data_IF_198885102209
#
_entry.id   IF_198885102209
#
_cell.length_a   1.000
_cell.length_b   1.000
_cell.length_c   1.000
_cell.angle_alpha   90.00
_cell.angle_beta   90.00
_cell.angle_gamma   90.00
#
_symmetry.space_group_name_H-M   'P 1'
#
loop_
_entity.id
_entity.type
_entity.pdbx_description
1 polymer ?
#
# COMPACT_ATOMS: atom_id res chain seq x y z
N UNK A 1 37.90 -13.67 -35.23
CA UNK A 1 36.63 -13.02 -35.83
C UNK A 1 35.95 -14.30 -35.03
N UNK A 2 35.73 -15.38 -34.98
CA UNK A 2 34.72 -15.80 -34.15
C UNK A 2 34.55 -15.41 -32.48
N UNK A 3 36.04 -14.81 -31.83
CA UNK A 3 36.17 -14.64 -30.83
C UNK A 3 34.86 -13.29 -30.44
N UNK A 4 34.56 -12.24 -31.42
CA UNK A 4 33.60 -10.99 -31.42
C UNK A 4 32.15 -11.73 -31.19
N UNK A 5 32.14 -12.90 -32.28
CA UNK A 5 30.65 -13.46 -32.23
C UNK A 5 30.21 -14.13 -31.19
N UNK A 6 31.62 -14.97 -30.33
CA UNK A 6 30.82 -15.43 -29.19
C UNK A 6 30.75 -14.39 -27.79
N UNK A 7 31.67 -13.33 -28.25
CA UNK A 7 31.44 -12.24 -27.49
C UNK A 7 29.93 -11.80 -27.06
N UNK A 8 29.64 -11.48 -28.26
CA UNK A 8 28.36 -10.88 -28.13
C UNK A 8 27.24 -11.98 -27.70
N UNK A 9 27.09 -13.07 -27.79
CA UNK A 9 26.43 -13.69 -27.55
C UNK A 9 26.20 -13.68 -26.01
N UNK A 10 27.63 -13.78 -25.73
CA UNK A 10 27.90 -14.25 -23.71
C UNK A 10 27.24 -12.97 -23.22
N UNK A 11 27.94 -11.49 -23.97
CA UNK A 11 27.22 -10.43 -23.85
C UNK A 11 25.69 -10.07 -23.75
N UNK A 12 24.69 -10.33 -24.81
CA UNK A 12 23.33 -10.44 -24.90
C UNK A 12 23.30 -11.41 -24.14
N UNK A 13 23.30 -12.24 -23.63
CA UNK A 13 22.60 -13.53 -22.36
C UNK A 13 22.71 -12.47 -20.94
N UNK A 14 24.16 -12.02 -20.96
CA UNK A 14 24.06 -11.18 -19.43
C UNK A 14 23.04 -9.94 -19.27
N UNK A 15 23.08 -9.03 -20.36
CA UNK A 15 22.27 -8.16 -20.26
C UNK A 15 21.00 -8.59 -20.25
N UNK A 16 20.28 -9.71 -20.87
CA UNK A 16 19.14 -9.89 -20.34
C UNK A 16 18.60 -10.74 -19.51
N UNK A 17 19.84 -11.28 -18.87
CA UNK A 17 19.63 -11.91 -17.44
C UNK A 17 19.41 -10.46 -16.16
N UNK A 18 20.18 -9.64 -16.56
CA UNK A 18 20.15 -7.99 -15.92
C UNK A 18 19.11 -7.46 -16.06
N UNK A 19 18.52 -7.66 -16.78
CA UNK A 19 17.06 -7.00 -17.36
C UNK A 19 15.67 -7.88 -16.57
N UNK A 20 15.64 -8.93 -16.35
CA UNK A 20 14.86 -9.33 -15.77
C UNK A 20 14.90 -9.37 -14.29
N UNK A 21 15.72 -9.52 -13.46
CA UNK A 21 16.27 -8.89 -12.41
C UNK A 21 15.86 -7.61 -12.09
N UNK A 22 16.07 -6.47 -13.25
CA UNK A 22 15.49 -5.29 -13.01
C UNK A 22 13.39 -5.43 -12.59
N UNK A 23 13.42 -5.94 -14.04
CA UNK A 23 11.57 -6.15 -13.84
C UNK A 23 10.94 -6.62 -12.52
N UNK A 24 11.86 -7.40 -12.05
CA UNK A 24 11.51 -8.17 -10.70
C UNK A 24 11.70 -7.14 -9.49
N UNK A 25 12.82 -6.40 -9.58
CA UNK A 25 12.97 -5.24 -8.36
C UNK A 25 11.87 -3.97 -8.76
N UNK A 26 11.29 -3.63 -10.16
CA UNK A 26 10.32 -2.66 -10.03
C UNK A 26 9.13 -3.09 -9.25
N UNK A 27 8.72 -4.39 -9.86
CA UNK A 27 7.64 -4.96 -9.30
C UNK A 27 7.48 -5.19 -7.65
N UNK A 28 8.92 -5.50 -7.01
CA UNK A 28 8.94 -5.20 -5.76
C UNK A 28 8.69 -3.62 -5.03
N UNK A 29 9.26 -2.55 -5.97
CA UNK A 29 8.85 -1.70 -5.85
C UNK A 29 7.91 -0.78 -5.75
N UNK A 30 7.02 -1.38 -6.67
CA UNK A 30 5.80 -1.32 -6.92
C UNK A 30 4.64 -1.21 -5.57
N UNK A 31 4.98 -2.62 -5.09
CA UNK A 31 4.37 -3.02 -3.75
C UNK A 31 4.85 -2.26 -2.60
N UNK A 32 5.44 -1.93 -2.15
CA UNK A 32 6.67 -0.70 -1.11
C UNK A 32 6.15 0.30 -1.22
N UNK A 33 5.72 1.02 -2.85
CA UNK A 33 5.15 2.24 -2.90
C UNK A 33 4.19 2.99 -2.03
N UNK A 34 3.10 1.54 -2.76
CA UNK A 34 1.49 1.87 -2.58
C UNK A 34 1.61 1.15 -0.82
N UNK A 35 2.36 0.52 0.12
CA UNK A 35 2.17 0.56 1.43
C UNK A 35 2.62 1.73 1.93
N UNK A 36 3.41 2.57 1.45
CA UNK A 36 4.29 3.54 2.26
C UNK A 36 3.16 4.46 2.15
N UNK A 37 2.52 5.02 0.68
CA UNK A 37 1.30 6.22 0.68
C UNK A 37 0.39 5.96 1.54
N UNK A 38 -0.06 4.48 1.23
CA UNK A 38 -1.44 3.78 2.88
C UNK A 38 -0.78 4.16 3.96
N UNK A 39 0.39 4.16 4.68
CA UNK A 39 0.76 4.19 6.33
C UNK A 39 0.82 6.28 6.32
N UNK A 40 1.36 6.26 5.06
CA UNK A 40 1.44 8.02 5.15
C UNK A 40 0.19 8.71 5.20
N UNK A 41 -0.70 8.40 4.70
CA UNK A 41 -2.23 8.78 4.76
C UNK A 41 -3.04 8.31 5.64
N UNK A 42 -3.10 7.32 6.39
CA UNK A 42 -3.53 6.99 7.80
C UNK A 42 -2.99 7.78 8.87
N UNK A 43 -0.84 7.81 8.78
CA UNK A 43 -0.57 8.92 9.87
C UNK A 43 -1.01 10.17 9.78
N UNK A 44 -1.81 10.79 8.64
CA UNK A 44 -2.30 12.04 8.23
C UNK A 44 -3.53 12.13 9.26
N UNK A 45 -4.16 11.15 8.94
CA UNK A 45 -5.73 11.08 9.58
C UNK A 45 -5.68 10.73 11.13
N UNK A 46 -4.62 10.24 11.72
CA UNK A 46 -4.50 9.79 13.18
C UNK A 46 -3.82 11.03 13.97
N UNK A 47 -2.94 12.19 12.99
CA UNK A 47 -2.61 12.96 13.23
C UNK A 47 -3.58 14.25 13.70
N UNK A 48 -4.78 14.29 12.37
CA UNK A 48 -6.13 15.07 12.73
C UNK A 48 -6.79 14.46 13.46
N UNK A 49 -7.08 13.53 13.91
CA UNK A 49 -7.63 13.16 15.08
C UNK A 49 -6.99 13.53 16.42
N UNK A 50 -5.82 13.50 16.50
CA UNK A 50 -5.43 14.41 17.62
C UNK A 50 -5.65 15.65 17.93
N UNK A 51 -5.45 16.19 16.52
CA UNK A 51 -5.54 17.63 16.59
C UNK A 51 -7.07 18.12 16.72
N UNK A 52 -8.07 17.75 16.44
CA UNK A 52 -9.18 18.07 16.68
C UNK A 52 -9.48 17.95 17.76
N UNK A 53 -9.07 17.23 18.87
CA UNK A 53 -9.31 17.18 20.34
C UNK A 53 -10.90 16.59 20.40
N UNK A 54 -10.89 15.98 19.29
CA UNK A 54 -12.92 14.96 19.68
C UNK A 54 -12.73 13.76 20.15
N UNK A 55 -13.21 13.08 20.25
CA UNK A 55 -13.52 11.44 20.56
C UNK A 55 -12.93 11.36 19.80
N UNK A 56 -12.78 9.82 19.91
CA UNK A 56 -12.48 8.91 18.10
C UNK A 56 -13.60 8.36 17.62
N UNK A 57 -14.68 8.38 19.11
CA UNK A 57 -16.44 8.27 18.25
C UNK A 57 -16.69 8.85 17.24
N UNK A 58 -16.52 10.50 16.90
CA UNK A 58 -16.64 11.05 16.13
C UNK A 58 -16.01 10.81 14.55
N UNK A 59 -14.76 10.30 14.47
CA UNK A 59 -14.30 9.81 13.60
C UNK A 59 -14.68 8.05 13.09
N UNK A 60 -15.31 7.73 14.14
CA UNK A 60 -16.10 6.33 14.15
C UNK A 60 -17.27 6.59 13.23
N UNK A 61 -17.69 7.60 12.81
CA UNK A 61 -19.16 7.53 12.02
C UNK A 61 -18.64 7.21 10.81
N UNK A 62 -19.60 5.96 10.09
CA UNK A 62 -19.57 5.82 8.34
C UNK A 62 -20.63 6.45 7.76
N UNK A 63 -21.19 8.06 8.51
CA UNK A 63 -22.31 8.41 7.58
C UNK A 63 -21.58 9.52 6.01
N UNK A 64 -21.80 9.85 5.59
CA UNK A 64 -21.52 10.55 4.12
C UNK A 64 -20.83 11.79 4.95
N UNK A 65 -20.03 12.24 4.18
CA UNK A 65 -19.71 13.33 4.87
C UNK A 65 -18.73 13.44 6.04
N UNK A 66 -18.42 12.36 7.17
CA UNK A 66 -17.76 11.76 8.07
C UNK A 66 -16.28 12.20 8.36
N UNK A 67 -15.54 12.62 8.95
CA UNK A 67 -14.45 12.68 8.74
C UNK A 67 -13.31 11.73 7.87
N UNK A 68 -13.86 10.36 8.91
CA UNK A 68 -13.00 8.84 8.30
C UNK A 68 -13.48 8.94 6.66
N UNK A 69 -14.85 8.79 6.31
CA UNK A 69 -15.48 8.21 4.83
C UNK A 69 -14.84 9.51 3.85
N UNK A 70 -14.60 10.98 4.40
CA UNK A 70 -13.71 11.92 3.87
C UNK A 70 -12.86 11.66 3.37
N UNK A 71 -11.79 11.05 4.73
CA UNK A 71 -10.12 10.22 4.16
C UNK A 71 -10.53 9.13 3.00
N UNK A 72 -11.34 8.19 3.74
CA UNK A 72 -10.88 6.87 2.83
C UNK A 72 -11.45 6.94 1.71
N UNK A 73 -12.13 8.07 1.36
CA UNK A 73 -12.73 8.41 -0.10
C UNK A 73 -11.26 8.86 -1.51
N UNK A 74 -10.72 9.94 -0.19
CA UNK A 74 -9.20 10.16 -0.98
C UNK A 74 -8.30 9.25 -0.52
N UNK A 75 -8.34 8.16 0.03
CA UNK A 75 -7.40 7.50 -0.04
C UNK A 75 -6.91 6.41 -1.30
N UNK A 76 -9.11 5.99 -1.49
CA UNK A 76 -8.94 4.95 -2.40
C UNK A 76 -8.88 6.31 -3.93
N UNK A 77 -9.42 7.29 -4.32
CA UNK A 77 -8.59 8.27 -4.91
C UNK A 77 -7.17 8.06 -5.52
N UNK A 78 -6.47 8.02 -4.42
CA UNK A 78 -5.34 8.84 -4.47
C UNK A 78 -4.09 7.28 -4.76
N UNK A 79 -4.64 6.03 -4.00
CA UNK A 79 -3.99 4.54 -4.01
C UNK A 79 -4.96 4.32 -4.52
N UNK A 80 -4.85 3.32 -6.11
CA UNK A 80 -5.67 2.66 -6.77
C UNK A 80 -5.44 0.96 -6.00
N UNK A 81 -4.22 0.77 -5.63
CA UNK A 81 -3.95 -0.33 -5.10
C UNK A 81 -4.69 -0.67 -3.41
N UNK A 82 -5.57 0.40 -3.25
CA UNK A 82 -6.46 0.24 -2.07
C UNK A 82 -7.41 -0.29 -2.35
N UNK A 83 -7.54 -1.29 -1.54
CA UNK A 83 -8.99 -2.30 -2.10
C UNK A 83 -10.52 -2.07 -1.08
N UNK A 84 -9.72 -1.76 0.01
CA UNK A 84 -10.93 -1.17 1.49
C UNK A 84 -9.98 -0.57 2.36
N UNK A 85 -10.77 0.74 3.24
CA UNK A 85 -10.66 0.77 4.77
C UNK A 85 -12.01 0.66 5.14
N UNK A 86 -12.02 -0.39 6.56
CA UNK A 86 -12.43 0.15 7.92
C UNK A 86 -12.03 0.27 8.78
N UNK A 87 -13.19 1.17 9.67
CA UNK A 87 -12.77 1.55 10.95
C UNK A 87 -13.63 0.54 12.04
N UNK A 88 -13.05 0.12 13.08
CA UNK A 88 -13.93 -0.71 14.18
C UNK A 88 -13.45 -0.02 15.59
N UNK A 89 -14.70 0.33 15.95
CA UNK A 89 -14.76 1.06 17.59
C UNK A 89 -15.53 0.64 18.21
N UNK A 90 -15.41 -0.96 18.82
CA UNK A 90 -16.38 -1.71 19.50
C UNK A 90 -14.91 -2.22 20.40
N UNK A 91 -14.42 -1.41 21.06
CA UNK A 91 -13.48 -1.23 21.85
C UNK A 91 -12.55 0.08 21.69
N UNK A 92 -11.15 -0.70 21.46
CA UNK A 92 -10.08 0.56 21.72
C UNK A 92 -10.31 0.61 19.77
N UNK A 93 -10.09 2.00 19.54
CA UNK A 93 -11.08 2.15 17.82
C UNK A 93 -9.72 1.79 17.18
N UNK A 94 -9.59 1.28 15.92
CA UNK A 94 -8.39 0.10 14.99
C UNK A 94 -9.32 0.69 13.45
N UNK A 95 -8.24 0.97 12.68
CA UNK A 95 -7.94 1.41 11.11
C UNK A 95 -7.94 0.35 10.76
N UNK A 96 -7.86 -0.72 9.88
CA UNK A 96 -8.03 -1.85 9.25
C UNK A 96 -8.08 -0.87 7.51
N UNK A 97 -6.61 -0.98 6.55
CA UNK A 97 -6.21 -0.79 5.81
C UNK A 97 -6.22 -2.21 4.52
N UNK A 98 -7.07 -2.53 3.43
CA UNK A 98 -6.70 -3.63 2.96
C UNK A 98 -6.42 -3.36 1.48
N UNK A 99 -5.34 -3.87 0.91
CA UNK A 99 -4.51 -3.37 -0.52
C UNK A 99 -3.94 -5.03 -1.13
N UNK A 100 -4.21 -4.79 -2.48
CA UNK A 100 -3.75 -6.10 -3.16
C UNK A 100 -2.35 -5.72 -3.68
N UNK A 101 -1.50 -6.99 -3.31
CA UNK A 101 0.32 -7.06 -4.01
C UNK A 101 -0.15 -7.61 -5.05
N UNK A 102 0.53 -7.01 -6.79
CA UNK A 102 0.33 -7.89 -7.41
C UNK A 102 1.69 -8.74 -7.44
N UNK A 103 1.78 -9.39 -6.28
CA UNK A 103 2.36 -10.50 -6.33
C UNK A 103 2.09 -11.79 -6.97
N UNK A 104 2.29 -11.87 -8.30
CA UNK A 104 1.05 -13.39 -8.97
C UNK A 104 2.11 -14.77 -8.32
N UNK A 105 2.71 -14.75 -7.47
CA UNK A 105 3.55 -16.32 -6.75
C UNK A 105 2.94 -16.39 -5.27
N UNK A 106 2.58 -15.15 -4.76
CA UNK A 106 1.02 -15.41 -3.51
C UNK A 106 -0.20 -14.86 -3.63
N UNK A 107 -0.53 -15.55 -4.39
CA UNK A 107 -2.03 -15.86 -4.62
C UNK A 107 -3.15 -15.99 -3.45
N UNK A 108 -2.28 -17.07 -2.53
CA UNK A 108 -2.55 -17.33 -1.26
C UNK A 108 -2.41 -16.91 -0.43
N UNK A 109 -1.45 -15.42 0.29
CA UNK A 109 -1.23 -14.41 1.04
C UNK A 109 -2.48 -13.65 0.96
N UNK A 110 -3.52 -13.77 1.84
CA UNK A 110 -4.58 -12.81 1.56
C UNK A 110 -4.68 -11.28 1.56
N UNK A 111 -5.71 -10.93 1.55
CA UNK A 111 -5.63 -9.22 1.36
C UNK A 111 -4.74 -8.54 2.41
N UNK A 112 -3.36 -8.00 2.25
CA UNK A 112 -2.61 -7.71 2.99
C UNK A 112 -3.22 -6.48 3.75
N UNK A 113 -3.14 -6.45 5.20
CA UNK A 113 -4.02 -5.35 6.04
C UNK A 113 -2.54 -4.81 6.52
N UNK A 114 -3.26 -3.64 7.14
CA UNK A 114 -2.32 -2.44 8.20
C UNK A 114 -3.77 -2.11 9.02
N UNK A 115 -3.37 -3.10 10.35
CA UNK A 115 -4.19 -2.35 11.41
C UNK A 115 -3.37 -1.59 12.03
N UNK A 116 -3.83 -0.07 12.35
CA UNK A 116 -3.68 0.54 13.32
C UNK A 116 -4.32 0.96 14.67
N UNK A 117 -4.22 0.94 15.57
CA UNK A 117 -4.69 1.07 16.79
C UNK A 117 -4.51 2.91 17.10
N UNK A 118 -5.66 3.36 16.95
CA UNK A 118 -5.94 4.34 17.80
C UNK A 118 -5.68 4.41 19.08
N UNK A 119 -4.56 4.53 19.78
CA UNK A 119 -4.64 4.85 20.87
C UNK A 119 -4.75 6.41 21.37
N UNK A 120 -5.58 7.04 21.96
CA UNK A 120 -6.82 8.19 21.38
C UNK A 120 -6.49 8.24 23.82
#
# INVERSE_FOLDING_TARGET
MIEILVSLIILSVGILGMLSLQMYSMQSSQSADARTQIVLTVNDLVEKMKADGQSGQTYCATAAGSPFVLWRTGLLNSVPAATAATIDCTGDPSITVTWTNNNSLMKASGPTTLNVALAL
#
